data_IF_009796442215
#
_entry.id   IF_009796442215
#
_cell.length_a   1.000
_cell.length_b   1.000
_cell.length_c   1.000
_cell.angle_alpha   90.00
_cell.angle_beta   90.00
_cell.angle_gamma   90.00
#
_symmetry.space_group_name_H-M   'P 1'
#
loop_
_entity.id
_entity.type
_entity.pdbx_description
1 polymer ?
#
# COMPACT_ATOMS: atom_id res chain seq x y z
N UNK A 1 2.75 15.57 -12.54
CA UNK A 1 2.61 14.86 -11.46
C UNK A 1 2.43 15.24 -10.01
N UNK A 2 1.80 14.64 -9.09
CA UNK A 2 1.96 14.60 -7.73
C UNK A 2 2.77 13.88 -7.03
N UNK A 3 2.82 12.70 -7.29
CA UNK A 3 3.07 11.21 -6.95
C UNK A 3 4.54 11.36 -6.88
N UNK A 4 5.11 10.40 -5.59
CA UNK A 4 6.98 10.21 -5.45
C UNK A 4 7.05 9.28 -6.83
N UNK A 5 8.64 9.33 -7.21
CA UNK A 5 9.25 8.45 -7.70
C UNK A 5 8.78 6.81 -7.56
N UNK A 6 8.47 6.15 -6.63
CA UNK A 6 8.04 5.12 -6.28
C UNK A 6 7.25 4.45 -6.99
N UNK A 7 6.75 4.53 -7.70
CA UNK A 7 6.12 4.17 -8.79
C UNK A 7 6.45 3.34 -10.16
N UNK A 8 7.42 4.50 -10.26
CA UNK A 8 8.65 4.55 -11.60
C UNK A 8 9.28 3.13 -11.11
N UNK A 9 10.03 2.62 -9.54
CA UNK A 9 11.27 1.71 -9.54
C UNK A 9 10.45 0.62 -10.36
N UNK A 10 8.85 0.15 -10.25
CA UNK A 10 8.10 -1.51 -10.49
C UNK A 10 8.42 -1.46 -12.19
N UNK A 11 7.91 -0.61 -13.13
CA UNK A 11 7.74 -0.16 -14.49
C UNK A 11 9.57 -0.33 -14.79
N UNK A 12 10.68 0.58 -14.16
CA UNK A 12 11.45 0.32 -14.34
C UNK A 12 12.65 -0.81 -14.37
N UNK A 13 12.27 -1.69 -13.60
CA UNK A 13 12.26 -2.85 -13.10
C UNK A 13 11.58 -3.83 -14.45
N UNK A 14 10.27 -3.85 -14.14
CA UNK A 14 10.40 -4.53 -15.58
C UNK A 14 10.50 -4.38 -17.35
N UNK A 15 10.73 -3.19 -17.46
CA UNK A 15 11.60 -2.71 -18.66
C UNK A 15 13.13 -3.12 -18.72
N UNK A 16 13.96 -3.07 -17.48
CA UNK A 16 15.13 -3.41 -17.56
C UNK A 16 15.39 -5.15 -17.59
N UNK A 17 13.83 -6.23 -16.81
CA UNK A 17 14.04 -7.48 -17.10
C UNK A 17 13.47 -7.61 -19.06
N UNK A 18 12.61 -7.16 -19.33
CA UNK A 18 12.11 -7.17 -20.80
C UNK A 18 13.11 -6.55 -22.05
N UNK A 19 13.91 -5.53 -21.49
CA UNK A 19 14.50 -5.00 -23.11
C UNK A 19 15.82 -6.04 -23.64
N UNK A 20 16.25 -6.72 -22.78
CA UNK A 20 17.48 -7.97 -23.72
C UNK A 20 16.57 -8.32 -24.58
N UNK A 21 15.37 -9.14 -24.72
CA UNK A 21 15.52 -9.97 -25.39
C UNK A 21 13.97 -9.30 -26.27
N UNK A 22 13.50 -8.03 -26.05
CA UNK A 22 11.97 -7.80 -26.57
C UNK A 22 12.47 -6.31 -27.67
N UNK A 23 14.18 -5.65 -26.94
CA UNK A 23 14.25 -4.10 -27.11
C UNK A 23 13.29 -3.07 -26.50
N UNK A 24 13.97 -1.93 -26.33
CA UNK A 24 13.28 -0.88 -25.45
C UNK A 24 11.95 -0.69 -25.80
N UNK A 25 11.55 -0.36 -27.43
CA UNK A 25 9.97 -0.18 -27.38
C UNK A 25 8.91 -1.02 -27.10
N UNK A 26 9.54 -2.25 -26.65
CA UNK A 26 8.08 -3.49 -26.84
C UNK A 26 8.28 -3.71 -25.06
N UNK A 27 9.85 -3.55 -24.22
CA UNK A 27 9.75 -3.45 -23.04
C UNK A 27 9.25 -2.29 -22.05
N UNK A 28 9.05 -1.56 -22.77
CA UNK A 28 7.93 -0.53 -22.43
C UNK A 28 6.41 -0.93 -22.26
N UNK A 29 6.04 -1.31 -23.41
CA UNK A 29 4.65 -1.53 -23.64
C UNK A 29 4.77 -3.22 -23.23
N UNK A 30 5.39 -3.49 -22.37
CA UNK A 30 4.82 -5.08 -21.89
C UNK A 30 5.39 -4.07 -20.16
N UNK A 31 5.84 -3.71 -20.52
CA UNK A 31 6.21 -2.92 -18.45
C UNK A 31 4.74 -2.28 -18.13
N UNK A 32 3.59 -1.46 -19.19
CA UNK A 32 2.88 -1.09 -19.03
C UNK A 32 1.51 -1.69 -18.95
N UNK A 33 1.90 -2.70 -19.36
CA UNK A 33 0.92 -3.96 -19.81
C UNK A 33 0.79 -4.54 -18.03
N UNK A 34 1.86 -5.25 -17.94
CA UNK A 34 1.69 -6.13 -16.88
C UNK A 34 1.79 -5.25 -15.59
N UNK A 35 2.58 -3.89 -15.25
CA UNK A 35 2.63 -3.71 -14.04
C UNK A 35 1.38 -3.42 -13.24
N UNK A 36 0.42 -2.92 -13.94
CA UNK A 36 -0.82 -2.65 -12.92
C UNK A 36 -1.49 -4.67 -12.17
N UNK A 37 -1.29 -5.37 -13.40
CA UNK A 37 -1.74 -6.78 -13.48
C UNK A 37 -0.83 -7.00 -12.18
N UNK A 38 0.45 -6.96 -11.86
CA UNK A 38 1.11 -7.48 -11.64
C UNK A 38 1.16 -7.13 -9.78
N UNK A 39 0.55 -5.88 -9.78
CA UNK A 39 0.55 -5.33 -8.56
C UNK A 39 -1.22 -5.81 -8.55
N UNK A 40 -1.94 -6.58 -8.80
CA UNK A 40 -3.30 -6.73 -8.46
C UNK A 40 -2.99 -8.21 -7.61
N UNK A 41 -1.87 -8.64 -7.83
CA UNK A 41 -1.62 -10.75 -7.35
C UNK A 41 -1.96 -9.97 -5.30
N UNK A 42 -1.07 -8.92 -5.43
CA UNK A 42 -0.41 -8.84 -3.69
C UNK A 42 -1.91 -8.27 -3.11
N UNK A 43 -2.40 -7.68 -3.97
CA UNK A 43 -4.11 -6.88 -3.51
C UNK A 43 -4.90 -7.35 -2.86
N UNK A 44 -5.00 -8.84 -4.25
CA UNK A 44 -5.84 -9.74 -3.93
C UNK A 44 -5.41 -10.72 -3.00
N UNK A 45 -4.31 -11.28 -2.84
CA UNK A 45 -3.77 -11.76 -1.53
C UNK A 45 -4.13 -11.06 -0.47
N UNK A 46 -4.11 -10.12 0.03
CA UNK A 46 -4.29 -9.49 1.10
C UNK A 46 -6.27 -9.21 1.61
N UNK A 47 -7.12 -9.11 1.12
CA UNK A 47 -7.95 -9.09 0.68
C UNK A 47 -8.63 -10.16 1.08
N UNK A 48 -7.71 -11.53 0.56
CA UNK A 48 -8.23 -13.09 0.99
C UNK A 48 -8.06 -13.19 2.06
N UNK A 49 -6.52 -12.71 2.34
CA UNK A 49 -5.91 -12.71 3.99
C UNK A 49 -7.36 -12.29 5.01
N UNK A 50 -7.54 -10.44 4.88
CA UNK A 50 -8.75 -10.00 5.41
C UNK A 50 -9.87 -10.60 5.47
N UNK A 51 -10.26 -11.18 4.26
CA UNK A 51 -11.54 -12.39 4.60
C UNK A 51 -11.71 -13.83 5.28
N UNK A 52 -10.36 -14.06 5.36
CA UNK A 52 -9.96 -14.95 6.33
C UNK A 52 -9.98 -14.46 7.91
N UNK A 53 -9.43 -13.63 7.91
CA UNK A 53 -9.14 -12.91 9.39
C UNK A 53 -10.49 -12.39 9.96
N UNK A 54 -11.86 -12.08 9.04
CA UNK A 54 -12.99 -12.08 9.63
C UNK A 54 -14.25 -12.79 9.61
N UNK A 55 -13.95 -14.12 9.11
CA UNK A 55 -14.64 -15.23 8.73
C UNK A 55 -14.65 -15.69 10.28
N UNK A 56 -13.76 -16.26 11.14
CA UNK A 56 -13.20 -16.89 12.41
C UNK A 56 -14.03 -16.05 13.30
N UNK A 57 -14.56 -15.26 13.30
CA UNK A 57 -15.43 -14.02 14.17
C UNK A 57 -17.08 -14.11 14.62
N UNK A 58 -17.90 -14.78 13.48
CA UNK A 58 -19.16 -15.18 13.77
C UNK A 58 -19.94 -14.00 12.37
N UNK A 59 -19.08 -13.68 11.65
CA UNK A 59 -19.77 -12.43 10.83
C UNK A 59 -19.59 -12.49 9.27
N UNK A 60 -19.45 -13.34 8.72
CA UNK A 60 -19.48 -13.28 6.86
C UNK A 60 -19.91 -12.29 6.67
N UNK A 61 -20.60 -11.29 7.10
CA UNK A 61 -21.10 -10.02 6.40
C UNK A 61 -20.05 -8.44 6.43
N UNK A 62 -19.23 -8.36 7.42
CA UNK A 62 -18.19 -7.52 7.32
C UNK A 62 -17.20 -8.40 6.33
N UNK A 63 -16.63 -9.54 6.40
CA UNK A 63 -15.98 -10.44 5.61
C UNK A 63 -15.99 -9.78 3.94
N UNK A 64 -17.09 -9.94 3.85
CA UNK A 64 -18.16 -9.82 2.57
C UNK A 64 -18.11 -8.16 1.86
N UNK A 65 -18.49 -7.28 3.21
CA UNK A 65 -18.13 -5.87 2.97
C UNK A 65 -17.31 -5.29 2.69
N UNK A 66 -16.10 -5.50 3.33
CA UNK A 66 -15.06 -5.20 3.21
C UNK A 66 -14.26 -5.83 1.75
N UNK A 67 -14.48 -6.90 1.32
CA UNK A 67 -13.95 -7.40 -0.36
C UNK A 67 -14.92 -6.91 -1.53
N UNK A 68 -16.18 -6.35 -0.97
CA UNK A 68 -16.79 -5.89 -2.19
C UNK A 68 -16.32 -4.42 -2.41
N UNK A 69 -15.84 -3.78 -1.01
CA UNK A 69 -15.20 -2.34 -1.04
C UNK A 69 -13.80 -2.43 -1.93
N UNK A 70 -12.81 -3.75 -1.13
CA UNK A 70 -11.54 -3.28 -2.05
C UNK A 70 -11.94 -3.44 -3.13
N UNK A 71 -12.75 -4.67 -3.77
CA UNK A 71 -13.08 -5.58 -5.47
C UNK A 71 -13.93 -4.66 -6.06
N UNK A 72 -14.08 -3.35 -5.67
CA UNK A 72 -15.31 -2.49 -6.08
C UNK A 72 -14.92 -2.19 -7.58
N UNK A 73 -15.89 -1.83 -8.50
CA UNK A 73 -15.32 -1.60 -10.23
C UNK A 73 -14.50 -0.36 -9.83
N UNK A 74 -14.45 0.61 -9.04
CA UNK A 74 -13.51 1.62 -8.62
C UNK A 74 -12.29 1.59 -8.16
N UNK A 75 -12.27 0.30 -7.69
CA UNK A 75 -10.87 -0.03 -7.12
C UNK A 75 -10.25 -1.25 -8.77
N UNK A 76 -11.19 -1.59 -9.43
CA UNK A 76 -10.49 -2.32 -9.78
C UNK A 76 -10.23 -1.85 -11.63
N UNK A 77 -10.93 -0.56 -11.78
CA UNK A 77 -9.96 0.07 -12.76
C UNK A 77 -8.69 0.95 -12.91
N UNK A 78 -7.79 0.75 -11.30
CA UNK A 78 -6.84 1.29 -11.15
C UNK A 78 -5.39 0.18 -11.33
N UNK A 79 -6.25 -1.25 -12.22
CA UNK A 79 -5.26 -2.92 -12.13
C UNK A 79 -5.47 -3.02 -13.38
N UNK A 80 -6.18 -1.99 -14.12
CA UNK A 80 -6.18 -2.91 -15.65
C UNK A 80 -5.00 -2.27 -16.35
N UNK A 81 -4.87 -2.99 -17.63
CA UNK A 81 -3.73 -2.80 -18.39
C UNK A 81 -3.70 -1.87 -19.09
N UNK A 82 -2.23 -0.96 -18.82
CA UNK A 82 -1.89 0.10 -19.27
C UNK A 82 -2.28 1.51 -18.52
N UNK A 83 -3.15 1.36 -17.23
CA UNK A 83 -3.56 2.43 -16.40
C UNK A 83 -2.27 2.43 -15.71
N UNK A 84 -1.46 2.92 -15.69
CA UNK A 84 -0.10 3.48 -14.83
C UNK A 84 -0.54 4.49 -14.45
N UNK A 85 -0.99 4.24 -13.06
CA UNK A 85 -0.87 5.24 -11.88
C UNK A 85 -0.85 5.19 -10.84
N UNK A 86 -0.84 6.12 -9.36
CA UNK A 86 -0.32 5.71 -8.01
C UNK A 86 -1.10 5.27 -7.21
N UNK A 87 -2.41 5.37 -7.54
CA UNK A 87 -3.80 4.79 -6.80
C UNK A 87 -3.39 3.19 -6.39
N UNK A 88 -3.08 2.79 -7.54
CA UNK A 88 -3.07 0.98 -7.43
C UNK A 88 -1.65 0.41 -6.24
N UNK A 89 -0.55 1.05 -6.02
CA UNK A 89 0.13 1.14 -4.77
C UNK A 89 -0.91 1.75 -3.66
N UNK A 90 -1.23 3.11 -3.66
CA UNK A 90 -2.68 3.28 -2.30
C UNK A 90 -3.67 1.85 -2.15
N UNK A 91 -4.06 1.60 -3.07
CA UNK A 91 -4.91 0.94 -2.85
C UNK A 91 -4.07 -0.56 -2.28
N UNK A 92 -3.20 -0.99 -2.56
CA UNK A 92 -2.71 -1.86 -1.56
C UNK A 92 -2.22 -1.53 -0.67
N UNK A 93 -1.63 -0.49 -0.55
CA UNK A 93 -1.18 0.00 1.27
C UNK A 93 -2.51 0.09 2.15
N UNK A 94 -3.42 0.79 1.74
CA UNK A 94 -4.57 0.29 2.20
C UNK A 94 -5.25 -0.96 2.98
N UNK A 95 -4.84 -2.05 1.73
CA UNK A 95 -5.17 -3.53 2.00
C UNK A 95 -4.64 -3.51 2.67
N UNK A 96 -3.28 -3.64 2.94
CA UNK A 96 -1.86 -3.99 4.00
C UNK A 96 -2.56 -3.56 5.43
N UNK A 97 -2.90 -2.10 5.57
CA UNK A 97 -3.53 -2.03 6.59
C UNK A 97 -4.74 -2.73 7.20
N UNK A 98 -5.65 -3.02 6.43
CA UNK A 98 -6.84 -3.33 6.66
C UNK A 98 -6.24 -4.93 6.99
N UNK A 99 -5.83 -5.41 6.25
CA UNK A 99 -5.21 -6.78 6.60
C UNK A 99 -4.80 -6.71 7.98
N UNK A 100 -3.84 -6.22 8.53
CA UNK A 100 -2.74 -6.05 9.44
C UNK A 100 -4.25 -5.85 10.80
N UNK A 101 -4.92 -4.64 10.63
CA UNK A 101 -5.51 -4.25 11.74
C UNK A 101 -6.55 -5.50 11.90
N UNK A 102 -7.03 -6.42 11.24
CA UNK A 102 -8.20 -7.22 11.35
C UNK A 102 -7.24 -8.90 11.82
N UNK A 103 -6.10 -8.76 11.65
CA UNK A 103 -5.20 -10.02 12.12
C UNK A 103 -5.19 -10.08 13.26
N UNK A 104 -4.22 -11.11 13.83
CA UNK A 104 -4.13 -11.47 15.95
C UNK A 104 -3.63 -10.92 16.63
N UNK A 105 -3.62 -9.88 15.81
CA UNK A 105 -2.79 -8.27 16.77
C UNK A 105 -1.61 -8.71 17.36
N UNK A 106 -0.41 -9.24 16.29
CA UNK A 106 0.28 -9.54 16.52
C UNK A 106 1.71 -8.77 16.34
N UNK A 107 2.66 -8.95 16.34
CA UNK A 107 3.85 -7.63 16.16
C UNK A 107 3.91 -7.69 14.25
N UNK A 108 3.92 -8.86 14.14
CA UNK A 108 3.99 -9.26 12.38
C UNK A 108 2.45 -8.22 11.78
N UNK A 109 1.01 -8.42 11.98
CA UNK A 109 0.15 -7.66 11.93
C UNK A 109 0.25 -5.93 11.84
N UNK A 110 1.30 -5.76 13.56
CA UNK A 110 1.59 -4.16 13.64
C UNK A 110 2.48 -3.65 11.99
N UNK A 111 3.85 -4.72 12.36
CA UNK A 111 4.96 -4.46 10.60
C UNK A 111 3.84 -4.08 9.60
N UNK A 112 2.70 -4.85 9.01
CA UNK A 112 2.26 -5.11 8.22
C UNK A 112 0.86 -3.84 7.60
N UNK A 113 0.61 -3.51 9.06
CA UNK A 113 -0.19 -2.14 8.88
C UNK A 113 0.50 -0.60 8.45
N UNK A 114 1.67 -1.19 9.85
CA UNK A 114 2.58 0.57 9.76
C UNK A 114 3.51 0.19 8.31
N UNK A 115 3.95 -0.83 7.71
CA UNK A 115 4.24 -0.55 6.30
C UNK A 115 3.59 -0.29 5.00
N UNK A 116 1.84 -0.37 5.65
CA UNK A 116 0.60 0.29 4.40
C UNK A 116 0.55 1.64 4.89
N UNK A 117 0.85 1.89 5.97
CA UNK A 117 0.73 3.48 5.97
C UNK A 117 1.81 4.40 5.81
N UNK A 118 3.30 3.64 5.56
CA UNK A 118 4.63 4.11 5.39
C UNK A 118 4.55 4.42 3.57
N UNK A 119 3.93 2.92 2.74
CA UNK A 119 3.89 3.00 1.53
C UNK A 119 2.76 4.05 1.01
N UNK A 120 1.55 4.32 1.57
CA UNK A 120 0.42 5.10 1.23
C UNK A 120 1.50 6.73 1.24
N UNK A 121 1.46 7.37 2.40
CA UNK A 121 2.63 8.35 2.56
C UNK A 121 3.82 8.70 1.24
N UNK A 122 4.47 7.52 1.34
CA UNK A 122 5.76 7.20 0.19
C UNK A 122 4.90 7.75 -1.01
N UNK A 123 4.00 6.82 -1.11
CA UNK A 123 3.28 7.50 -2.76
C UNK A 123 2.93 8.67 -2.90
N UNK A 124 1.92 9.02 -2.29
CA UNK A 124 1.44 10.31 -2.63
C UNK A 124 0.61 11.06 -1.34
N UNK A 125 0.39 11.91 -1.06
CA UNK A 125 0.27 12.84 0.16
C UNK A 125 -1.58 12.69 -0.11
N UNK A 126 -2.80 12.30 -1.11
CA UNK A 126 -3.63 11.84 -0.86
C UNK A 126 -4.17 10.87 -0.16
N UNK A 127 -3.44 10.01 0.39
CA UNK A 127 -3.39 8.93 1.07
C UNK A 127 -3.78 9.99 2.91
N UNK A 128 -3.76 11.07 2.62
CA UNK A 128 -4.05 11.26 4.35
C UNK A 128 -4.63 11.30 4.84
N UNK A 129 -6.37 11.25 4.44
CA UNK A 129 -7.30 10.95 5.14
C UNK A 129 -7.28 9.34 5.79
N UNK A 130 -6.76 8.55 4.98
CA UNK A 130 -6.45 7.02 5.46
C UNK A 130 -5.67 7.23 6.51
N UNK A 131 -4.03 7.37 6.47
CA UNK A 131 -3.79 7.75 7.59
C UNK A 131 -3.87 8.37 8.63
N UNK A 132 -4.70 9.68 8.99
CA UNK A 132 -5.47 10.27 9.58
C UNK A 132 -6.22 8.98 10.73
N UNK A 133 -7.08 8.29 9.51
CA UNK A 133 -8.42 7.63 10.56
C UNK A 133 -7.66 6.80 10.89
N UNK A 134 -6.49 5.97 10.65
CA UNK A 134 -6.07 4.78 10.93
C UNK A 134 -5.54 5.15 12.47
N UNK A 135 -4.24 6.52 12.39
CA UNK A 135 -4.01 6.99 13.70
C UNK A 135 -4.85 6.83 14.54
N UNK A 136 -6.30 7.66 14.47
CA UNK A 136 -7.13 8.11 15.24
C UNK A 136 -8.00 6.82 16.06
N UNK A 137 -8.38 5.48 14.74
CA UNK A 137 -8.68 4.33 15.84
C UNK A 137 -7.27 3.86 16.60
N UNK A 138 -6.12 3.42 16.15
CA UNK A 138 -5.15 3.09 16.69
C UNK A 138 -5.23 4.30 18.19
N UNK A 139 -5.17 4.89 18.46
CA UNK A 139 -5.19 6.17 19.61
C UNK A 139 -6.14 5.29 20.16
N UNK A 140 -7.52 4.78 20.24
CA UNK A 140 -8.57 4.56 20.79
C UNK A 140 -8.47 3.10 21.14
N UNK A 141 -7.45 2.34 20.22
CA UNK A 141 -7.86 0.92 20.67
C UNK A 141 -6.58 1.01 21.98
N UNK A 142 -5.97 1.69 22.17
CA UNK A 142 -4.27 2.15 22.76
C UNK A 142 -5.22 2.84 24.44
N UNK A 143 -5.99 3.58 24.32
CA UNK A 143 -6.92 4.04 25.45
C UNK A 143 -7.42 3.22 25.85
N UNK A 144 -8.05 2.19 25.04
CA UNK A 144 -8.69 1.10 25.68
C UNK A 144 -8.23 0.00 26.61
N UNK A 145 -6.92 -0.36 26.10
CA UNK A 145 -6.22 -1.96 26.15
C UNK A 145 -5.10 -1.87 26.17
N UNK A 146 -3.70 -0.95 26.62
CA UNK A 146 -2.97 -0.95 26.21
C UNK A 146 -1.85 -1.73 26.25
N UNK A 147 -2.19 -2.75 27.32
CA UNK A 147 -1.50 -4.27 27.34
C UNK A 147 -1.42 -4.93 26.04
N UNK A 148 -2.47 -5.24 25.56
CA UNK A 148 -3.41 -6.12 24.72
C UNK A 148 -2.65 -5.97 23.50
N UNK A 149 -2.43 -4.28 23.38
CA UNK A 149 -2.24 -4.05 21.69
C UNK A 149 -0.47 -3.42 21.99
N UNK A 150 -0.36 -3.93 22.96
CA UNK A 150 1.67 -2.95 23.09
C UNK A 150 2.44 -3.68 21.94
N UNK A 151 2.54 -5.10 21.36
CA UNK A 151 3.35 -5.40 20.49
C UNK A 151 2.81 -5.19 19.45
N UNK A 152 1.73 -5.34 19.04
CA UNK A 152 1.20 -4.66 17.43
C UNK A 152 1.53 -3.25 17.37
N UNK A 153 1.39 -2.27 18.30
CA UNK A 153 1.74 -0.62 18.22
C UNK A 153 3.00 -0.53 18.26
N UNK A 154 3.59 -1.02 18.82
CA UNK A 154 5.41 -1.05 18.99
C UNK A 154 5.64 -1.65 17.58
N UNK A 155 5.47 -2.62 17.31
CA UNK A 155 6.01 -2.75 15.50
C UNK A 155 5.11 -1.66 14.65
N UNK A 156 4.00 -1.77 14.61
CA UNK A 156 3.69 -0.42 14.03
C UNK A 156 3.97 0.81 13.88
N UNK A 157 4.57 1.66 14.75
CA UNK A 157 5.14 2.57 15.09
C UNK A 157 6.43 2.85 14.37
N UNK A 158 7.36 1.66 14.83
CA UNK A 158 8.61 0.93 14.17
C UNK A 158 9.14 0.83 12.36
N UNK A 159 7.61 0.23 12.19
CA UNK A 159 7.90 0.05 10.72
C UNK A 159 7.57 1.33 10.32
N UNK A 160 6.55 2.27 10.88
CA UNK A 160 6.20 3.47 10.19
C UNK A 160 7.24 4.60 9.75
N UNK A 161 8.00 4.67 10.90
CA UNK A 161 9.37 5.50 11.43
C UNK A 161 10.58 4.70 10.15
N UNK A 162 10.54 4.03 10.48
CA UNK A 162 11.54 3.25 9.67
C UNK A 162 11.70 3.13 8.26
N UNK A 163 10.65 3.16 7.45
CA UNK A 163 10.08 2.92 5.82
C UNK A 163 10.24 4.38 6.13
N UNK A 164 9.08 5.66 6.41
CA UNK A 164 8.81 6.68 6.06
C UNK A 164 10.94 7.29 6.22
N UNK A 165 11.41 7.03 7.20
CA UNK A 165 12.90 7.68 6.63
C UNK A 165 13.18 7.64 5.86
N UNK A 166 13.72 5.93 5.84
CA UNK A 166 14.23 5.14 3.99
C UNK A 166 13.51 5.97 3.32
N UNK A 167 12.34 6.14 3.24
CA UNK A 167 11.72 6.69 1.81
C UNK A 167 12.30 8.24 1.57
N UNK A 168 12.35 8.94 2.60
CA UNK A 168 13.32 10.07 2.40
C UNK A 168 14.37 10.42 2.14
N UNK A 169 14.79 9.14 2.59
CA UNK A 169 16.12 9.16 2.34
C UNK A 169 17.23 8.53 0.90
N UNK A 170 15.83 7.68 0.47
CA UNK A 170 16.02 7.52 -1.44
C UNK A 170 15.23 8.23 -2.14
N UNK A 171 14.18 8.77 -1.75
CA UNK A 171 12.95 9.85 -2.72
C UNK A 171 13.18 11.25 -2.40
N UNK A 172 13.56 11.82 -1.83
CA UNK A 172 13.60 13.37 -1.44
C UNK A 172 14.54 13.99 -2.21
N UNK A 173 13.83 14.90 -2.79
CA UNK A 173 14.80 16.06 -4.35
C UNK A 173 15.55 16.49 -3.29
N UNK A 174 17.02 16.74 -3.80
CA UNK A 174 18.25 17.49 -3.52
C UNK A 174 18.25 18.50 -4.39
N UNK A 175 18.52 20.04 -4.52
CA UNK A 175 17.74 20.22 -3.08
C UNK A 175 16.62 20.43 -2.75
N UNK A 176 15.75 20.56 -1.51
CA UNK A 176 14.51 20.14 -1.55
C UNK A 176 13.64 21.73 -1.42
N UNK A 177 14.46 22.76 -2.08
CA UNK A 177 13.78 23.92 -2.45
C UNK A 177 13.75 24.06 -4.02
N UNK A 178 14.16 22.91 -4.55
CA UNK A 178 13.48 23.09 -5.93
C UNK A 178 11.91 22.40 -5.62
N UNK A 179 10.89 23.26 -6.24
CA UNK A 179 9.86 23.06 -6.70
C UNK A 179 9.77 22.46 -8.12
N UNK A 180 10.12 21.29 -8.43
CA UNK A 180 10.09 21.26 -9.66
C UNK A 180 8.54 21.08 -9.79
N UNK A 181 7.71 21.79 -11.02
CA UNK A 181 6.95 21.77 -11.65
C UNK A 181 6.87 20.50 -12.36
N UNK A 182 6.39 19.20 -12.25
CA UNK A 182 6.22 18.09 -12.55
C UNK A 182 5.46 18.08 -14.29
N UNK A 183 6.60 18.47 -15.12
CA UNK A 183 5.72 18.73 -16.74
C UNK A 183 5.18 17.75 -17.06
#
# INVERSE_FOLDING_TARGET
MHWTRVADLGIAGLVLVFRPVLGQAHAEIWAAALYPLLLFLPFLALIARTARNLDGATAGVPAITVATALLSPAALIHFQPGNIDHHNLQLIALAMVVCGATGGRTGRDGLLAGAGVALGIAVGVDAAPVVMAVAAALLLLWARQPGRYARFLRAFGLSIVGLVAAAVLVFSPHPWSTQSCDS
#
